data_IF_542434641957
#
_entry.id   IF_542434641957
#
_cell.length_a   1.000
_cell.length_b   1.000
_cell.length_c   1.000
_cell.angle_alpha   90.00
_cell.angle_beta   90.00
_cell.angle_gamma   90.00
#
_symmetry.space_group_name_H-M   'P 1'
#
loop_
_entity.id
_entity.type
_entity.pdbx_description
1 polymer ?
#
# COMPACT_ATOMS: atom_id res chain seq x y z
N UNK A 1 -2.13 -5.46 -12.94
CA UNK A 1 -1.70 -6.71 -12.42
C UNK A 1 -0.87 -5.74 -11.37
N UNK A 2 -1.29 -6.13 -9.62
CA UNK A 2 -1.15 -5.99 -8.56
C UNK A 2 0.62 -5.83 -8.10
N UNK A 3 1.37 -4.62 -7.95
CA UNK A 3 2.62 -4.40 -7.23
C UNK A 3 2.64 -4.83 -6.40
N UNK A 4 3.25 -6.33 -5.99
CA UNK A 4 3.97 -6.27 -4.72
C UNK A 4 5.40 -5.20 -4.33
N UNK A 5 5.62 -4.75 -3.05
CA UNK A 5 6.50 -4.02 -2.54
C UNK A 5 7.56 -4.74 -1.25
N UNK A 6 8.40 -4.89 -1.38
CA UNK A 6 9.56 -5.11 -0.44
C UNK A 6 9.50 -4.62 0.85
N UNK A 7 10.30 -4.56 2.02
CA UNK A 7 10.46 -3.97 2.58
C UNK A 7 11.91 -2.78 2.53
N UNK A 8 11.70 -1.66 2.77
CA UNK A 8 12.68 -0.73 2.41
C UNK A 8 12.96 -0.16 0.67
N UNK A 9 11.80 -0.95 0.08
CA UNK A 9 11.62 -0.71 -1.32
C UNK A 9 10.13 0.86 -0.82
N UNK A 10 10.51 1.64 -1.26
CA UNK A 10 9.34 3.00 -1.43
C UNK A 10 7.78 2.16 -2.06
N UNK A 11 6.60 2.59 -1.56
CA UNK A 11 5.41 2.94 -2.29
C UNK A 11 5.55 3.23 -3.47
N UNK A 12 4.17 2.37 -4.76
CA UNK A 12 4.30 3.36 -5.57
C UNK A 12 3.57 4.67 -5.71
N UNK A 13 3.39 5.60 -6.47
CA UNK A 13 2.42 6.91 -6.16
C UNK A 13 1.52 6.57 -6.26
N UNK A 14 0.37 7.42 -5.71
CA UNK A 14 -0.90 7.08 -5.49
C UNK A 14 -1.66 7.21 -6.67
N UNK A 15 -1.34 8.39 -8.02
CA UNK A 15 -1.66 7.87 -9.20
C UNK A 15 -1.34 6.96 -10.07
N UNK A 16 -1.04 5.42 -9.38
CA UNK A 16 -0.98 4.57 -10.01
C UNK A 16 -1.63 3.52 -9.20
N UNK A 17 -3.01 4.16 -8.52
CA UNK A 17 -3.75 2.92 -7.87
C UNK A 17 -4.89 2.94 -8.79
N UNK A 18 -5.23 1.27 -8.77
CA UNK A 18 -6.37 0.88 -9.45
C UNK A 18 -7.69 1.28 -9.49
N UNK A 19 -7.70 1.23 -10.58
CA UNK A 19 -9.70 2.52 -10.85
C UNK A 19 -10.48 1.38 -10.51
N UNK A 20 -10.55 -0.36 -10.49
CA UNK A 20 -11.16 -1.44 -9.77
C UNK A 20 -10.18 -2.48 -9.58
N UNK A 21 -10.22 -2.63 -8.37
CA UNK A 21 -10.98 -1.93 -6.95
C UNK A 21 -10.23 -0.90 -6.51
N UNK A 22 -11.68 -0.05 -6.62
CA UNK A 22 -10.66 1.58 -6.72
C UNK A 22 -9.62 1.65 -5.24
N UNK A 23 -8.45 2.28 -5.81
CA UNK A 23 -7.72 3.01 -4.54
C UNK A 23 -6.28 1.86 -4.13
N UNK A 24 -6.91 0.51 -4.68
CA UNK A 24 -5.75 -0.58 -4.27
C UNK A 24 -4.62 -0.81 -5.56
N UNK A 25 -3.11 -0.07 -4.52
CA UNK A 25 -2.31 0.38 -5.15
C UNK A 25 -1.13 -0.84 -5.06
N UNK A 26 -0.72 -1.56 -3.86
CA UNK A 26 0.33 -2.56 -3.63
C UNK A 26 -0.24 -3.75 -2.74
N UNK A 27 0.63 -4.61 -2.86
CA UNK A 27 0.79 -5.54 -1.62
C UNK A 27 2.08 -5.60 -0.58
N UNK A 28 1.98 -6.04 0.28
CA UNK A 28 3.46 -6.12 1.13
C UNK A 28 2.74 -7.00 2.29
N UNK A 29 3.94 -6.74 3.23
CA UNK A 29 4.15 -7.30 4.72
C UNK A 29 4.83 -6.36 5.56
N UNK A 30 5.36 -5.08 5.48
CA UNK A 30 5.97 -4.32 6.11
C UNK A 30 4.78 -3.48 6.65
N UNK A 31 4.74 -3.73 8.11
CA UNK A 31 4.16 -2.42 8.77
C UNK A 31 4.95 -1.83 9.99
N UNK A 32 6.38 -1.61 9.60
CA UNK A 32 7.14 -0.79 10.59
C UNK A 32 6.53 0.35 10.57
N UNK A 33 6.85 0.94 11.80
CA UNK A 33 5.97 3.03 12.01
C UNK A 33 6.89 3.58 11.02
N UNK A 34 8.15 3.42 10.81
CA UNK A 34 8.83 4.10 9.35
C UNK A 34 7.98 4.30 7.87
N UNK A 35 7.35 2.89 7.79
CA UNK A 35 6.60 2.31 6.42
C UNK A 35 5.13 3.49 6.57
N UNK A 36 4.89 3.15 7.97
CA UNK A 36 3.14 4.10 8.37
C UNK A 36 3.67 5.27 8.03
N UNK A 37 4.63 6.21 8.72
CA UNK A 37 4.62 7.72 8.72
C UNK A 37 4.99 8.08 6.78
N UNK A 38 5.79 6.82 5.90
CA UNK A 38 5.50 6.96 5.34
C UNK A 38 4.18 7.56 4.22
N UNK A 39 3.47 6.34 4.46
CA UNK A 39 2.74 6.05 4.05
C UNK A 39 1.25 6.94 3.94
N UNK A 40 1.42 7.17 5.25
CA UNK A 40 0.06 8.96 5.64
C UNK A 40 0.70 9.95 4.89
N UNK A 41 1.78 9.96 5.21
CA UNK A 41 2.49 11.05 4.42
C UNK A 41 1.89 11.65 3.20
N UNK A 42 1.44 10.55 2.14
CA UNK A 42 1.31 10.39 0.85
C UNK A 42 0.15 9.92 0.35
N UNK A 43 -1.56 10.36 1.67
CA UNK A 43 -2.19 9.86 1.42
C UNK A 43 -2.62 8.01 1.29
N UNK A 44 -1.77 7.27 1.61
CA UNK A 44 -1.70 5.85 1.71
C UNK A 44 -1.80 5.25 2.68
N UNK A 45 -2.74 4.24 2.84
CA UNK A 45 -3.41 3.73 4.37
C UNK A 45 -3.39 1.99 4.21
N UNK A 46 -2.98 1.40 4.92
CA UNK A 46 -2.96 -0.23 5.11
C UNK A 46 -4.27 -0.56 5.42
N UNK A 47 -5.05 -1.69 4.52
CA UNK A 47 -6.63 -2.13 4.89
C UNK A 47 -6.17 -3.26 4.18
N UNK A 48 -6.57 -4.10 4.96
CA UNK A 48 -6.80 -5.78 4.51
C UNK A 48 -7.06 -6.90 5.81
N UNK A 49 -7.92 -8.08 5.13
CA UNK A 49 -8.44 -8.93 6.49
C UNK A 49 -7.05 -9.65 6.75
N UNK A 50 -7.14 -10.47 8.25
CA UNK A 50 -6.93 -11.32 8.24
C UNK A 50 -6.52 -12.74 7.31
N UNK A 51 -5.43 -12.92 7.51
CA UNK A 51 -4.98 -14.04 6.28
C UNK A 51 -4.56 -13.46 4.98
N UNK A 52 -5.08 -12.04 4.75
CA UNK A 52 -3.80 -11.33 3.82
C UNK A 52 -2.77 -10.58 3.96
N UNK A 53 -2.32 -10.42 2.99
CA UNK A 53 -1.29 -9.42 2.67
C UNK A 53 -1.39 -8.49 2.88
N UNK A 54 -0.76 -7.44 3.85
CA UNK A 54 -0.43 -5.97 3.62
C UNK A 54 -1.27 -5.65 3.04
N UNK A 55 -2.25 -4.54 2.40
CA UNK A 55 -2.76 -4.39 1.01
C UNK A 55 -2.80 -2.81 1.69
N UNK A 56 -2.34 -1.51 0.89
CA UNK A 56 -1.91 -0.05 0.10
C UNK A 56 -3.29 0.39 -0.60
N UNK A 57 -3.47 1.38 -0.02
CA UNK A 57 -4.64 1.92 -0.66
C UNK A 57 -5.01 3.28 -0.67
N UNK A 58 -4.66 3.84 -1.91
CA UNK A 58 -5.42 5.83 -1.68
C UNK A 58 -6.44 6.05 -3.06
N UNK A 59 -7.81 6.40 -2.50
CA UNK A 59 -8.85 6.52 -3.98
C UNK A 59 -9.07 7.78 -3.97
#
# INVERSE_FOLDING_TARGET
MLTWVDPGRPLPPPSKALSDPNGLLAAGRDLSPERLLEAYGRGIFPWYSAGQPVLWWSP
#
